data_IF_704125593200
#
_entry.id   IF_704125593200
#
_cell.length_a   1.000
_cell.length_b   1.000
_cell.length_c   1.000
_cell.angle_alpha   90.00
_cell.angle_beta   90.00
_cell.angle_gamma   90.00
#
_symmetry.space_group_name_H-M   'P 1'
#
loop_
_entity.id
_entity.type
_entity.pdbx_description
1 polymer ?
2 non-polymer ?
3 non-polymer ?
#
# COMPACT_ATOMS: atom_id res chain seq x y z
N UNK A 2 21.15 -6.55 -1.34
CA UNK A 2 20.55 -5.28 -0.84
C UNK A 2 20.88 -5.08 0.63
N UNK A 3 21.31 -3.91 1.01
CA UNK A 3 21.66 -3.67 2.44
C UNK A 3 20.46 -3.00 3.14
N UNK A 4 20.31 -3.25 4.41
CA UNK A 4 19.16 -2.63 5.14
C UNK A 4 19.21 -1.11 4.93
N UNK A 5 18.08 -0.49 4.73
CA UNK A 5 18.09 0.98 4.50
C UNK A 5 17.20 1.68 5.54
N UNK A 6 17.57 2.86 5.93
CA UNK A 6 16.76 3.63 6.91
C UNK A 6 16.82 5.11 6.52
N UNK A 7 16.35 5.99 7.37
CA UNK A 7 16.40 7.44 7.01
C UNK A 7 17.58 8.08 7.73
N UNK A 8 18.31 8.93 7.06
CA UNK A 8 19.48 9.58 7.72
C UNK A 8 19.00 10.54 8.81
N UNK A 9 17.76 10.95 8.76
CA UNK A 9 17.26 11.89 9.80
C UNK A 9 15.75 11.71 9.96
N UNK A 10 15.22 12.08 11.10
CA UNK A 10 13.76 11.92 11.32
C UNK A 10 12.97 12.79 10.33
N UNK A 11 11.91 12.25 9.80
CA UNK A 11 11.06 13.02 8.85
C UNK A 11 9.67 13.15 9.43
N UNK A 12 8.84 14.00 8.90
CA UNK A 12 7.48 14.15 9.46
C UNK A 12 6.46 14.35 8.34
N UNK A 13 5.29 13.81 8.51
CA UNK A 13 4.21 13.96 7.48
C UNK A 13 2.89 14.22 8.20
N UNK A 14 1.98 14.91 7.58
CA UNK A 14 0.68 15.19 8.26
C UNK A 14 -0.39 15.52 7.22
N UNK A 15 -1.62 15.22 7.53
CA UNK A 15 -2.72 15.51 6.58
C UNK A 15 -4.00 14.79 7.03
N UNK A 16 -5.09 15.02 6.36
CA UNK A 16 -6.36 14.34 6.75
C UNK A 16 -6.40 12.93 6.18
N UNK A 17 -7.08 12.03 6.83
CA UNK A 17 -7.17 10.63 6.33
C UNK A 17 -8.35 10.53 5.36
N UNK A 18 -8.19 9.81 4.28
CA UNK A 18 -9.31 9.69 3.30
C UNK A 18 -10.56 9.10 3.98
N UNK A 19 -10.39 8.14 4.85
CA UNK A 19 -11.59 7.54 5.50
C UNK A 19 -11.98 8.30 6.77
N UNK A 20 -11.04 8.53 7.64
CA UNK A 20 -11.34 9.22 8.93
C UNK A 20 -11.72 10.68 8.71
N UNK A 21 -11.29 11.29 7.65
CA UNK A 21 -11.65 12.72 7.43
C UNK A 21 -11.14 13.56 8.61
N UNK A 22 -10.27 12.99 9.41
CA UNK A 22 -9.73 13.74 10.59
C UNK A 22 -8.26 14.07 10.35
N UNK A 23 -7.74 15.07 11.02
CA UNK A 23 -6.32 15.45 10.82
C UNK A 23 -5.41 14.45 11.55
N UNK A 24 -4.36 14.01 10.92
CA UNK A 24 -3.44 13.03 11.58
C UNK A 24 -1.99 13.43 11.30
N UNK A 25 -1.12 13.25 12.26
CA UNK A 25 0.30 13.62 12.05
C UNK A 25 1.18 12.37 12.03
N UNK A 26 2.33 12.45 11.41
CA UNK A 26 3.24 11.27 11.33
C UNK A 26 4.69 11.70 11.63
N UNK A 27 5.45 10.86 12.25
CA UNK A 27 6.87 11.22 12.52
C UNK A 27 7.74 9.97 12.33
N UNK A 28 8.49 9.92 11.25
CA UNK A 28 9.34 8.72 10.98
C UNK A 28 10.75 8.90 11.58
N UNK A 29 11.09 8.09 12.55
CA UNK A 29 12.44 8.19 13.17
C UNK A 29 13.30 6.98 12.75
N UNK A 30 14.56 7.17 12.41
CA UNK A 30 15.45 6.05 12.00
C UNK A 30 15.46 4.93 13.03
N UNK A 31 16.01 3.80 12.69
CA UNK A 31 16.05 2.67 13.66
C UNK A 31 17.40 1.93 13.53
N UNK A 32 17.65 0.99 14.41
CA UNK A 32 18.93 0.24 14.34
C UNK A 32 18.80 -0.90 13.33
N UNK A 33 19.90 -1.32 12.75
CA UNK A 33 19.84 -2.43 11.77
C UNK A 33 19.03 -3.60 12.34
N UNK A 34 18.32 -4.31 11.50
CA UNK A 34 17.53 -5.47 11.98
C UNK A 34 16.33 -5.00 12.80
N UNK A 35 16.14 -3.72 12.97
CA UNK A 35 14.98 -3.25 13.77
C UNK A 35 13.68 -3.62 13.04
N UNK A 36 13.62 -3.38 11.75
CA UNK A 36 12.40 -3.73 10.99
C UNK A 36 11.53 -2.49 10.77
N UNK A 37 10.42 -2.67 10.08
CA UNK A 37 9.50 -1.54 9.82
C UNK A 37 8.36 -1.61 10.84
N UNK A 38 8.21 -0.61 11.67
CA UNK A 38 7.10 -0.68 12.67
C UNK A 38 6.50 0.70 12.92
N UNK A 39 5.26 0.73 13.37
CA UNK A 39 4.62 2.04 13.66
C UNK A 39 4.64 2.25 15.19
N UNK A 40 4.52 3.47 15.64
CA UNK A 40 4.53 3.72 17.11
C UNK A 40 3.31 4.57 17.46
N UNK A 41 2.37 4.00 18.18
CA UNK A 41 1.14 4.77 18.53
C UNK A 41 0.78 4.55 20.01
N UNK A 42 0.50 5.60 20.72
CA UNK A 42 0.11 5.47 22.16
C UNK A 42 1.15 4.68 22.96
N UNK A 43 2.39 4.73 22.56
CA UNK A 43 3.43 3.98 23.34
C UNK A 43 3.38 2.49 22.98
N UNK A 44 2.79 2.18 21.86
CA UNK A 44 2.69 0.75 21.44
C UNK A 44 3.31 0.58 20.06
N UNK A 45 4.31 -0.24 19.93
CA UNK A 45 4.94 -0.44 18.60
C UNK A 45 4.13 -1.47 17.81
N UNK A 46 3.74 -1.14 16.60
CA UNK A 46 2.94 -2.09 15.79
C UNK A 46 3.72 -2.48 14.53
N UNK A 47 4.51 -3.53 14.59
CA UNK A 47 5.31 -4.00 13.42
C UNK A 47 4.47 -4.09 12.14
N UNK A 48 5.08 -3.87 11.02
CA UNK A 48 4.32 -3.94 9.73
C UNK A 48 4.24 -5.41 9.29
N UNK A 49 3.48 -6.21 9.99
CA UNK A 49 3.36 -7.64 9.61
C UNK A 49 1.89 -7.99 9.38
N UNK A 50 1.62 -9.15 8.85
CA UNK A 50 0.20 -9.54 8.59
C UNK A 50 -0.49 -9.84 9.93
N UNK A 51 0.09 -10.67 10.74
CA UNK A 51 -0.52 -11.01 12.04
C UNK A 51 -1.06 -9.75 12.73
N UNK A 52 -0.65 -8.59 12.30
CA UNK A 52 -1.15 -7.35 12.94
C UNK A 52 -2.33 -6.78 12.15
N UNK A 53 -2.71 -7.41 11.07
CA UNK A 53 -3.86 -6.90 10.28
C UNK A 53 -5.13 -7.07 11.09
N UNK A 54 -5.93 -6.04 11.20
CA UNK A 54 -7.18 -6.15 12.01
C UNK A 54 -8.41 -5.93 11.13
N UNK A 55 -8.29 -5.12 10.11
CA UNK A 55 -9.46 -4.87 9.22
C UNK A 55 -8.98 -4.65 7.79
N UNK A 56 -9.53 -5.38 6.86
CA UNK A 56 -9.12 -5.22 5.44
C UNK A 56 -10.34 -4.83 4.60
N UNK A 57 -10.53 -3.56 4.37
CA UNK A 57 -11.70 -3.12 3.57
C UNK A 57 -11.43 -1.71 3.03
N UNK A 58 -11.61 -1.50 1.76
CA UNK A 58 -11.35 -0.16 1.19
C UNK A 58 -9.99 0.34 1.68
N UNK A 59 -9.22 -0.53 2.28
CA UNK A 59 -7.88 -0.12 2.78
C UNK A 59 -7.37 -1.15 3.80
N UNK A 60 -6.07 -1.36 3.84
CA UNK A 60 -5.52 -2.35 4.81
C UNK A 60 -5.24 -1.65 6.15
N UNK A 61 -5.74 -2.20 7.23
CA UNK A 61 -5.55 -1.55 8.56
C UNK A 61 -4.80 -2.50 9.52
N UNK A 62 -4.00 -1.92 10.40
CA UNK A 62 -3.26 -2.75 11.40
C UNK A 62 -3.64 -2.28 12.79
N UNK A 63 -3.62 -3.15 13.75
CA UNK A 63 -4.00 -2.72 15.15
C UNK A 63 -3.51 -3.76 16.16
N UNK A 64 -3.31 -3.35 17.38
CA UNK A 64 -2.84 -4.32 18.41
C UNK A 64 -3.07 -3.74 19.80
N UNK A 65 -3.29 -4.58 20.78
CA UNK A 65 -3.53 -4.08 22.15
C UNK A 65 -4.61 -3.01 22.13
N UNK A 66 -5.43 -3.00 21.10
CA UNK A 66 -6.52 -1.99 21.02
C UNK A 66 -6.14 -0.89 20.03
N UNK A 67 -4.87 -0.54 19.95
CA UNK A 67 -4.46 0.54 19.01
C UNK A 67 -4.87 0.15 17.58
N UNK A 68 -5.15 1.13 16.75
CA UNK A 68 -5.57 0.82 15.36
C UNK A 68 -5.03 1.87 14.38
N UNK A 69 -4.55 1.42 13.25
CA UNK A 69 -4.03 2.35 12.21
C UNK A 69 -4.69 1.98 10.88
N UNK A 70 -5.33 2.91 10.23
CA UNK A 70 -6.03 2.56 8.95
C UNK A 70 -5.22 3.03 7.73
N UNK A 71 -5.48 2.41 6.61
CA UNK A 71 -4.77 2.77 5.35
C UNK A 71 -3.27 2.81 5.56
N UNK A 72 -2.63 1.67 5.70
CA UNK A 72 -1.15 1.65 5.89
C UNK A 72 -0.50 1.15 4.59
N UNK A 73 -1.29 0.68 3.68
CA UNK A 73 -0.75 0.16 2.39
C UNK A 73 0.00 1.26 1.64
N UNK A 74 -0.35 2.50 1.85
CA UNK A 74 0.34 3.61 1.14
C UNK A 74 1.77 3.72 1.66
N UNK A 75 1.95 4.13 2.88
CA UNK A 75 3.33 4.25 3.43
C UNK A 75 4.08 2.94 3.20
N UNK A 76 3.48 1.83 3.56
CA UNK A 76 4.19 0.52 3.36
C UNK A 76 4.63 0.38 1.91
N UNK A 77 3.78 0.68 0.96
CA UNK A 77 4.17 0.55 -0.47
C UNK A 77 5.35 1.47 -0.77
N UNK A 78 5.33 2.67 -0.26
CA UNK A 78 6.45 3.61 -0.52
C UNK A 78 7.75 2.97 -0.03
N UNK A 79 7.72 2.41 1.15
CA UNK A 79 8.95 1.76 1.68
C UNK A 79 9.32 0.56 0.81
N UNK A 80 8.33 -0.13 0.30
CA UNK A 80 8.63 -1.31 -0.57
C UNK A 80 9.39 -0.85 -1.81
N UNK A 81 9.03 0.30 -2.34
CA UNK A 81 9.72 0.80 -3.55
C UNK A 81 11.08 1.39 -3.16
N UNK A 82 11.17 2.05 -2.04
CA UNK A 82 12.47 2.64 -1.61
C UNK A 82 13.32 1.57 -0.91
N UNK A 83 12.79 0.38 -0.78
CA UNK A 83 13.55 -0.72 -0.13
C UNK A 83 14.00 -0.35 1.29
N UNK A 84 13.14 0.27 2.07
CA UNK A 84 13.55 0.62 3.47
C UNK A 84 13.24 -0.59 4.36
N UNK A 85 14.04 -0.85 5.36
CA UNK A 85 13.78 -2.04 6.21
C UNK A 85 13.80 -1.69 7.70
N UNK A 86 14.43 -0.62 8.10
CA UNK A 86 14.47 -0.28 9.55
C UNK A 86 14.00 1.16 9.79
N UNK A 87 12.82 1.32 10.32
CA UNK A 87 12.29 2.69 10.61
C UNK A 87 11.08 2.61 11.53
N UNK A 88 10.84 3.64 12.30
CA UNK A 88 9.67 3.64 13.22
C UNK A 88 8.72 4.76 12.80
N UNK A 89 7.55 4.42 12.33
CA UNK A 89 6.59 5.47 11.89
C UNK A 89 5.63 5.80 13.03
N UNK A 90 5.86 6.89 13.74
CA UNK A 90 4.93 7.26 14.84
C UNK A 90 3.65 7.83 14.23
N UNK A 91 2.52 7.29 14.61
CA UNK A 91 1.24 7.78 14.01
C UNK A 91 0.39 8.54 15.03
N UNK A 92 0.00 9.74 14.66
CA UNK A 92 -0.86 10.57 15.55
C UNK A 92 -2.26 10.62 14.93
N UNK A 93 -3.16 9.79 15.39
CA UNK A 93 -4.53 9.78 14.81
C UNK A 93 -5.00 8.33 14.68
N UNK A 94 -5.92 8.06 13.78
CA UNK A 94 -6.41 6.67 13.60
C UNK A 94 -6.20 6.22 12.15
N UNK A 95 -5.80 7.09 11.28
CA UNK A 95 -5.57 6.70 9.86
C UNK A 95 -4.35 7.41 9.30
N UNK A 96 -3.66 6.80 8.38
CA UNK A 96 -2.46 7.45 7.79
C UNK A 96 -2.91 8.57 6.84
N UNK A 97 -2.50 9.79 7.07
CA UNK A 97 -2.90 10.93 6.18
C UNK A 97 -2.86 10.51 4.71
N UNK A 98 -3.93 10.74 3.99
CA UNK A 98 -3.95 10.35 2.55
C UNK A 98 -3.21 11.38 1.70
N UNK A 99 -2.89 12.51 2.25
CA UNK A 99 -2.17 13.55 1.46
C UNK A 99 -2.98 13.88 0.20
N UNK A 100 -2.41 13.70 -0.96
CA UNK A 100 -3.14 14.05 -2.21
C UNK A 100 -3.79 12.80 -2.83
N UNK A 101 -3.79 11.70 -2.15
CA UNK A 101 -4.42 10.48 -2.72
C UNK A 101 -3.36 9.58 -3.36
N UNK A 102 -2.13 10.02 -3.38
CA UNK A 102 -1.04 9.21 -3.99
C UNK A 102 0.13 9.07 -3.01
N UNK A 103 1.23 8.52 -3.44
CA UNK A 103 2.41 8.37 -2.52
C UNK A 103 3.60 9.15 -3.08
N UNK A 104 3.36 10.03 -4.02
CA UNK A 104 4.47 10.83 -4.62
C UNK A 104 5.20 11.64 -3.53
N UNK A 105 4.48 12.23 -2.62
CA UNK A 105 5.14 13.03 -1.54
C UNK A 105 6.00 12.13 -0.66
N UNK A 106 5.40 11.13 -0.07
CA UNK A 106 6.18 10.21 0.82
C UNK A 106 7.42 9.70 0.08
N UNK A 107 7.25 9.30 -1.14
CA UNK A 107 8.39 8.77 -1.95
C UNK A 107 9.49 9.83 -2.10
N UNK A 108 9.13 11.02 -2.49
CA UNK A 108 10.17 12.08 -2.69
C UNK A 108 10.82 12.50 -1.38
N UNK A 109 10.05 12.65 -0.34
CA UNK A 109 10.63 13.07 0.97
C UNK A 109 11.55 11.99 1.53
N UNK A 110 11.09 10.77 1.59
CA UNK A 110 11.95 9.69 2.12
C UNK A 110 13.09 9.41 1.14
N UNK A 111 12.85 9.59 -0.11
CA UNK A 111 13.91 9.33 -1.14
C UNK A 111 15.07 10.31 -0.91
N UNK A 112 14.78 11.55 -0.65
CA UNK A 112 15.89 12.53 -0.44
C UNK A 112 16.50 12.35 0.96
N UNK A 113 16.19 11.28 1.64
CA UNK A 113 16.76 11.08 3.00
C UNK A 113 17.06 9.59 3.24
N UNK A 114 17.40 8.86 2.22
CA UNK A 114 17.70 7.41 2.40
C UNK A 114 19.11 7.22 2.95
N UNK A 115 19.28 6.27 3.85
CA UNK A 115 20.62 6.00 4.42
C UNK A 115 20.91 4.51 4.32
N UNK A 116 21.98 4.15 3.68
CA UNK A 116 22.33 2.70 3.53
C UNK A 116 22.98 2.18 4.82
N UNK A 117 22.66 0.97 5.21
CA UNK A 117 23.26 0.40 6.45
C UNK A 117 24.23 -0.72 6.09
N UNK A 118 24.76 -1.41 7.06
CA UNK A 118 25.74 -2.50 6.77
C UNK A 118 25.14 -3.87 7.13
N UNK A 119 24.16 -4.31 6.40
CA UNK A 119 23.55 -5.65 6.70
C UNK A 119 22.65 -6.07 5.54
N UNK A 120 22.81 -7.27 5.05
CA UNK A 120 21.97 -7.74 3.90
C UNK A 120 20.52 -7.88 4.36
N UNK A 121 19.59 -7.57 3.51
CA UNK A 121 18.15 -7.69 3.89
C UNK A 121 17.66 -9.11 3.62
N UNK A 122 16.71 -9.57 4.40
CA UNK A 122 16.16 -10.94 4.17
C UNK A 122 14.94 -10.82 3.26
N UNK A 123 15.18 -10.65 1.98
CA UNK A 123 14.05 -10.51 1.01
C UNK A 123 13.15 -11.75 1.09
N UNK A 124 11.86 -11.58 0.96
CA UNK A 124 10.97 -12.76 0.96
C UNK A 124 10.85 -13.20 -0.49
N UNK A 125 11.56 -14.24 -0.85
CA UNK A 125 11.55 -14.71 -2.25
C UNK A 125 10.51 -15.81 -2.45
N UNK A 126 9.74 -15.72 -3.51
CA UNK A 126 8.73 -16.77 -3.78
C UNK A 126 9.46 -18.02 -4.29
N UNK A 127 9.48 -19.07 -3.51
CA UNK A 127 10.20 -20.30 -3.95
C UNK A 127 9.25 -21.22 -4.73
N UNK A 128 7.99 -21.15 -4.46
CA UNK A 128 7.02 -22.01 -5.18
C UNK A 128 5.81 -21.18 -5.63
N UNK A 129 5.15 -21.60 -6.66
CA UNK A 129 3.94 -20.87 -7.19
C UNK A 129 2.73 -21.04 -6.28
N UNK A 130 1.89 -20.04 -6.22
CA UNK A 130 0.68 -20.14 -5.36
C UNK A 130 -0.43 -19.27 -5.96
N UNK A 131 -1.66 -19.64 -5.78
CA UNK A 131 -2.78 -18.83 -6.34
C UNK A 131 -3.93 -18.77 -5.34
N UNK A 132 -4.61 -17.66 -5.26
CA UNK A 132 -5.76 -17.54 -4.34
C UNK A 132 -6.95 -17.03 -5.15
N UNK A 133 -8.14 -17.45 -4.85
CA UNK A 133 -9.33 -16.99 -5.63
C UNK A 133 -10.45 -16.57 -4.68
N UNK A 134 -11.38 -15.77 -5.16
CA UNK A 134 -12.49 -15.33 -4.28
C UNK A 134 -13.49 -14.49 -5.10
N UNK A 135 -14.63 -15.07 -5.40
CA UNK A 135 -15.67 -14.33 -6.16
C UNK A 135 -15.08 -13.73 -7.44
N UNK A 136 -14.46 -14.53 -8.27
CA UNK A 136 -13.88 -14.00 -9.53
C UNK A 136 -12.50 -13.40 -9.26
N UNK A 137 -12.28 -12.87 -8.10
CA UNK A 137 -10.94 -12.28 -7.79
C UNK A 137 -9.90 -13.39 -7.84
N UNK A 138 -8.78 -13.15 -8.47
CA UNK A 138 -7.75 -14.22 -8.55
C UNK A 138 -6.36 -13.59 -8.50
N UNK A 139 -5.47 -14.17 -7.74
CA UNK A 139 -4.09 -13.62 -7.67
C UNK A 139 -3.08 -14.76 -7.76
N UNK A 140 -2.22 -14.72 -8.74
CA UNK A 140 -1.22 -15.79 -8.91
C UNK A 140 0.19 -15.25 -8.62
N UNK A 141 0.94 -15.97 -7.82
CA UNK A 141 2.32 -15.53 -7.49
C UNK A 141 3.30 -16.62 -7.92
N UNK A 142 4.41 -16.24 -8.50
CA UNK A 142 5.39 -17.27 -8.93
C UNK A 142 6.82 -16.68 -8.87
N UNK A 143 7.82 -17.51 -8.69
CA UNK A 143 9.23 -17.05 -8.61
C UNK A 143 9.63 -16.10 -9.75
N UNK A 144 10.43 -15.11 -9.44
CA UNK A 144 10.89 -14.16 -10.49
C UNK A 144 12.24 -13.56 -10.05
N UNK A 145 13.13 -13.36 -10.97
CA UNK A 145 14.47 -12.80 -10.60
C UNK A 145 14.33 -11.42 -9.95
N UNK A 146 13.14 -10.89 -9.89
CA UNK A 146 12.96 -9.54 -9.27
C UNK A 146 11.52 -9.38 -8.82
N UNK A 147 11.14 -8.19 -8.41
CA UNK A 147 9.74 -7.97 -7.96
C UNK A 147 8.91 -7.46 -9.15
N UNK A 148 7.89 -8.16 -9.51
CA UNK A 148 7.05 -7.72 -10.66
C UNK A 148 5.58 -7.90 -10.28
N UNK A 149 4.84 -6.83 -10.12
CA UNK A 149 3.40 -6.98 -9.75
C UNK A 149 2.52 -6.46 -10.88
N UNK A 150 1.65 -7.29 -11.38
CA UNK A 150 0.74 -6.87 -12.48
C UNK A 150 -0.70 -6.84 -11.97
N UNK A 151 -1.53 -6.00 -12.53
CA UNK A 151 -2.94 -5.96 -12.07
C UNK A 151 -3.89 -5.81 -13.24
N UNK A 152 -4.91 -6.63 -13.28
CA UNK A 152 -5.93 -6.53 -14.34
C UNK A 152 -7.27 -6.31 -13.66
N UNK A 153 -8.10 -5.47 -14.21
CA UNK A 153 -9.42 -5.21 -13.56
C UNK A 153 -10.53 -5.00 -14.59
N UNK A 154 -11.68 -5.57 -14.31
CA UNK A 154 -12.84 -5.39 -15.23
C UNK A 154 -13.75 -4.33 -14.62
N UNK A 155 -13.67 -3.11 -15.10
CA UNK A 155 -14.50 -2.02 -14.52
C UNK A 155 -15.89 -2.01 -15.15
N UNK A 156 -16.80 -1.28 -14.55
CA UNK A 156 -18.19 -1.22 -15.09
C UNK A 156 -18.41 0.06 -15.89
N UNK A 157 -17.50 1.01 -15.83
CA UNK A 157 -17.70 2.28 -16.59
C UNK A 157 -16.82 2.28 -17.86
N UNK A 158 -16.78 3.38 -18.55
CA UNK A 158 -15.97 3.46 -19.81
C UNK A 158 -14.56 2.93 -19.60
N UNK A 159 -14.19 2.52 -18.42
CA UNK A 159 -12.81 1.98 -18.24
C UNK A 159 -12.77 0.56 -18.80
N UNK A 160 -13.89 -0.12 -18.80
CA UNK A 160 -13.91 -1.50 -19.34
C UNK A 160 -12.82 -2.31 -18.64
N UNK A 161 -12.13 -3.14 -19.37
CA UNK A 161 -11.05 -3.94 -18.73
C UNK A 161 -9.71 -3.25 -18.97
N UNK A 162 -8.91 -3.15 -17.94
CA UNK A 162 -7.58 -2.50 -18.09
C UNK A 162 -6.55 -3.25 -17.27
N UNK A 163 -5.30 -3.21 -17.66
CA UNK A 163 -4.27 -3.93 -16.88
C UNK A 163 -2.91 -3.24 -17.03
N UNK A 164 -2.05 -3.37 -16.06
CA UNK A 164 -0.71 -2.72 -16.15
C UNK A 164 0.34 -3.56 -15.41
N UNK A 165 1.55 -3.58 -15.89
CA UNK A 165 2.62 -4.39 -15.22
C UNK A 165 3.65 -3.48 -14.55
N UNK A 166 3.88 -3.66 -13.27
CA UNK A 166 4.87 -2.81 -12.55
C UNK A 166 6.16 -3.60 -12.31
N UNK A 167 7.25 -3.20 -12.89
CA UNK A 167 8.54 -3.92 -12.69
C UNK A 167 9.49 -3.07 -11.85
N UNK A 168 10.42 -3.71 -11.19
CA UNK A 168 11.39 -2.95 -10.35
C UNK A 168 11.99 -1.81 -11.18
N UNK A 169 11.86 -0.60 -10.72
CA UNK A 169 12.42 0.55 -11.48
C UNK A 169 11.29 1.31 -12.18
N UNK A 170 10.07 0.92 -11.92
CA UNK A 170 8.91 1.62 -12.57
C UNK A 170 8.02 2.23 -11.49
N UNK A 171 8.53 2.40 -10.31
CA UNK A 171 7.71 2.98 -9.21
C UNK A 171 7.24 4.39 -9.61
N UNK A 172 8.13 5.17 -10.17
CA UNK A 172 7.76 6.54 -10.59
C UNK A 172 6.53 6.50 -11.50
N UNK A 173 6.08 5.32 -11.88
CA UNK A 173 4.90 5.23 -12.78
C UNK A 173 3.66 4.82 -11.99
N UNK A 174 3.81 4.43 -10.74
CA UNK A 174 2.63 3.99 -9.94
C UNK A 174 2.52 4.82 -8.65
N UNK A 175 3.60 5.33 -8.13
CA UNK A 175 3.50 6.14 -6.89
C UNK A 175 2.64 7.37 -7.19
N UNK A 176 2.66 7.82 -8.41
CA UNK A 176 1.83 9.00 -8.78
C UNK A 176 0.38 8.56 -8.94
N UNK A 177 0.13 7.28 -8.89
CA UNK A 177 -1.26 6.79 -9.05
C UNK A 177 -2.08 7.21 -7.83
N UNK A 178 -3.11 7.99 -8.04
CA UNK A 178 -3.95 8.44 -6.89
C UNK A 178 -4.97 7.35 -6.54
N UNK A 179 -5.68 7.51 -5.47
CA UNK A 179 -6.73 6.49 -5.12
C UNK A 179 -7.93 6.77 -6.04
N UNK A 180 -8.83 5.85 -6.20
CA UNK A 180 -9.98 6.13 -7.12
C UNK A 180 -11.25 5.42 -6.65
N UNK A 181 -12.37 6.06 -6.86
CA UNK A 181 -13.67 5.47 -6.44
C UNK A 181 -14.73 5.82 -7.50
N UNK A 182 -15.77 5.04 -7.59
CA UNK A 182 -16.84 5.33 -8.60
C UNK A 182 -17.98 6.08 -7.93
N UNK A 183 -18.58 7.01 -8.62
CA UNK A 183 -19.69 7.78 -8.02
C UNK A 183 -20.70 6.82 -7.37
N UNK A 184 -20.93 5.69 -7.98
CA UNK A 184 -21.90 4.72 -7.37
C UNK A 184 -21.29 4.10 -6.11
N UNK A 185 -19.99 4.02 -6.03
CA UNK A 185 -19.37 3.42 -4.81
C UNK A 185 -19.37 4.43 -3.67
N UNK A 186 -19.09 5.67 -3.96
CA UNK A 186 -19.08 6.71 -2.89
C UNK A 186 -20.28 6.50 -1.95
N UNK A 187 -21.46 6.47 -2.48
CA UNK A 187 -22.67 6.28 -1.63
C UNK A 187 -22.41 5.19 -0.58
N UNK A 188 -21.79 4.12 -0.99
CA UNK A 188 -21.51 3.02 -0.03
C UNK A 188 -20.36 3.42 0.90
N UNK A 189 -19.27 3.89 0.34
CA UNK A 189 -18.12 4.30 1.18
C UNK A 189 -18.60 5.28 2.27
N UNK A 190 -19.63 6.03 2.01
CA UNK A 190 -20.11 6.99 3.05
C UNK A 190 -21.06 6.27 4.00
N UNK A 191 -22.06 5.62 3.48
CA UNK A 191 -23.04 4.91 4.36
C UNK A 191 -22.29 4.00 5.34
N UNK A 192 -21.19 3.42 4.93
CA UNK A 192 -20.44 2.51 5.84
C UNK A 192 -19.53 3.33 6.76
N UNK A 193 -19.65 4.63 6.72
CA UNK A 193 -18.81 5.50 7.59
C UNK A 193 -17.37 5.52 7.09
N UNK A 194 -17.17 5.55 5.80
CA UNK A 194 -15.77 5.56 5.26
C UNK A 194 -15.61 6.70 4.25
N UNK A 195 -14.40 6.93 3.81
CA UNK A 195 -14.12 8.01 2.83
C UNK A 195 -14.58 9.37 3.36
N UNK A 196 -14.66 9.55 4.65
CA UNK A 196 -15.12 10.86 5.19
C UNK A 196 -14.20 11.98 4.71
N UNK A 197 -13.00 11.65 4.28
CA UNK A 197 -12.06 12.70 3.80
C UNK A 197 -11.84 12.61 2.30
N UNK A 198 -12.57 11.76 1.62
CA UNK A 198 -12.38 11.61 0.15
C UNK A 198 -12.81 12.90 -0.55
N UNK A 199 -11.94 13.46 -1.37
CA UNK A 199 -12.29 14.72 -2.09
C UNK A 199 -11.76 14.64 -3.52
N UNK A 200 -12.18 15.52 -4.38
CA UNK A 200 -11.68 15.49 -5.79
C UNK A 200 -10.22 15.90 -5.78
N UNK A 201 -9.74 16.34 -4.65
CA UNK A 201 -8.31 16.76 -4.55
C UNK A 201 -7.49 15.62 -3.95
N UNK A 202 -8.13 14.60 -3.43
CA UNK A 202 -7.37 13.48 -2.83
C UNK A 202 -7.95 12.15 -3.34
N UNK A 203 -8.87 12.20 -4.27
CA UNK A 203 -9.46 10.94 -4.79
C UNK A 203 -9.84 11.08 -6.26
N UNK A 204 -9.78 10.00 -6.99
CA UNK A 204 -10.16 10.06 -8.42
C UNK A 204 -11.59 9.53 -8.56
N UNK A 205 -12.53 10.42 -8.53
CA UNK A 205 -13.96 9.99 -8.63
C UNK A 205 -14.33 9.86 -10.11
N UNK A 206 -14.90 8.73 -10.48
CA UNK A 206 -15.29 8.50 -11.88
C UNK A 206 -16.78 8.19 -11.97
N UNK A 207 -17.31 8.13 -13.15
CA UNK A 207 -18.76 7.83 -13.30
C UNK A 207 -18.93 6.72 -14.35
N UNK A 208 -20.13 6.51 -14.81
CA UNK A 208 -20.36 5.45 -15.83
C UNK A 208 -19.61 5.82 -17.13
N UNK A 209 -19.45 7.08 -17.39
CA UNK A 209 -18.76 7.50 -18.64
C UNK A 209 -18.09 8.86 -18.48
N UNK A 210 -17.77 9.27 -17.29
CA UNK A 210 -17.13 10.61 -17.13
C UNK A 210 -16.18 10.64 -15.94
N UNK A 211 -15.22 11.53 -15.96
CA UNK A 211 -14.26 11.65 -14.83
C UNK A 211 -14.66 12.87 -14.01
N UNK A 212 -15.12 12.70 -12.80
CA UNK A 212 -15.53 13.87 -11.99
C UNK A 212 -14.36 14.84 -11.84
N UNK A 213 -13.21 14.34 -11.47
CA UNK A 213 -12.02 15.22 -11.30
C UNK A 213 -11.70 15.95 -12.62
N UNK A 214 -11.87 17.26 -12.68
CA UNK A 214 -11.56 18.04 -13.92
C UNK A 214 -10.12 17.86 -14.37
N UNK A 215 -9.25 17.40 -13.52
CA UNK A 215 -7.82 17.23 -13.92
C UNK A 215 -7.68 15.99 -14.83
N UNK A 216 -8.66 15.14 -14.84
CA UNK A 216 -8.59 13.92 -15.71
C UNK A 216 -7.58 12.92 -15.12
N UNK A 217 -7.28 11.89 -15.86
CA UNK A 217 -6.32 10.86 -15.35
C UNK A 217 -4.90 11.22 -15.80
N UNK A 218 -3.95 11.09 -14.92
CA UNK A 218 -2.55 11.42 -15.30
C UNK A 218 -2.01 10.30 -16.19
N UNK A 219 -2.66 9.18 -16.18
CA UNK A 219 -2.21 8.04 -17.03
C UNK A 219 -3.43 7.36 -17.66
N UNK A 220 -3.22 6.49 -18.60
CA UNK A 220 -4.37 5.80 -19.25
C UNK A 220 -4.78 4.60 -18.40
N UNK A 221 -4.16 4.42 -17.27
CA UNK A 221 -4.50 3.27 -16.39
C UNK A 221 -4.20 3.63 -14.93
N UNK A 222 -4.55 4.83 -14.54
CA UNK A 222 -4.30 5.26 -13.13
C UNK A 222 -4.95 4.28 -12.16
N UNK A 223 -6.19 3.93 -12.39
CA UNK A 223 -6.94 2.97 -11.51
C UNK A 223 -6.14 1.68 -11.25
N UNK A 224 -5.95 0.87 -12.25
CA UNK A 224 -5.18 -0.39 -12.05
C UNK A 224 -3.79 -0.07 -11.51
N UNK A 225 -3.22 1.02 -11.94
CA UNK A 225 -1.87 1.39 -11.44
C UNK A 225 -1.95 1.58 -9.93
N UNK A 226 -3.00 2.20 -9.45
CA UNK A 226 -3.14 2.39 -7.99
C UNK A 226 -3.37 1.03 -7.33
N UNK A 227 -4.04 0.13 -8.01
CA UNK A 227 -4.27 -1.21 -7.41
C UNK A 227 -2.91 -1.90 -7.25
N UNK A 228 -2.03 -1.68 -8.19
CA UNK A 228 -0.67 -2.29 -8.10
C UNK A 228 0.05 -1.63 -6.93
N UNK A 229 -0.16 -0.36 -6.74
CA UNK A 229 0.48 0.36 -5.60
C UNK A 229 -0.05 -0.20 -4.28
N UNK A 230 -1.35 -0.28 -4.15
CA UNK A 230 -1.96 -0.81 -2.90
C UNK A 230 -1.58 -2.28 -2.72
N UNK A 231 -1.40 -3.00 -3.80
CA UNK A 231 -1.02 -4.43 -3.68
C UNK A 231 0.45 -4.52 -3.29
N UNK A 232 1.24 -3.59 -3.73
CA UNK A 232 2.68 -3.59 -3.37
C UNK A 232 2.79 -3.32 -1.87
N UNK A 233 1.98 -2.43 -1.37
CA UNK A 233 2.02 -2.12 0.09
C UNK A 233 1.58 -3.35 0.88
N UNK A 234 0.40 -3.86 0.60
CA UNK A 234 -0.08 -5.06 1.33
C UNK A 234 0.96 -6.18 1.20
N UNK A 235 1.62 -6.24 0.08
CA UNK A 235 2.65 -7.31 -0.13
C UNK A 235 3.78 -7.18 0.90
N UNK A 236 3.98 -6.02 1.45
CA UNK A 236 5.07 -5.87 2.45
C UNK A 236 4.64 -6.56 3.75
N UNK A 237 3.38 -6.74 3.95
CA UNK A 237 2.89 -7.40 5.20
C UNK A 237 3.63 -8.72 5.43
N UNK A 238 4.51 -9.10 4.54
CA UNK A 238 5.26 -10.38 4.75
C UNK A 238 6.36 -10.17 5.78
N UNK A 239 6.66 -8.95 6.11
CA UNK A 239 7.71 -8.69 7.14
C UNK A 239 9.05 -8.36 6.46
N UNK A 240 9.10 -8.36 5.16
CA UNK A 240 10.37 -8.03 4.47
C UNK A 240 10.08 -7.79 2.99
N UNK A 241 10.91 -7.02 2.31
CA UNK A 241 10.71 -6.74 0.87
C UNK A 241 10.44 -8.06 0.12
N UNK A 242 9.70 -8.01 -0.96
CA UNK A 242 9.37 -9.28 -1.66
C UNK A 242 10.08 -9.40 -3.01
N UNK A 243 10.45 -10.61 -3.37
CA UNK A 243 11.12 -10.85 -4.68
C UNK A 243 10.34 -11.93 -5.43
N UNK A 244 9.86 -11.61 -6.60
CA UNK A 244 9.09 -12.62 -7.37
C UNK A 244 8.12 -11.89 -8.31
N UNK A 245 7.29 -12.63 -9.00
CA UNK A 245 6.31 -12.00 -9.94
C UNK A 245 4.89 -12.25 -9.43
N UNK A 246 3.99 -11.34 -9.66
CA UNK A 246 2.59 -11.52 -9.18
C UNK A 246 1.61 -10.96 -10.20
N UNK A 247 0.51 -11.64 -10.40
CA UNK A 247 -0.53 -11.16 -11.35
C UNK A 247 -1.86 -11.13 -10.60
N UNK A 248 -2.50 -9.98 -10.53
CA UNK A 248 -3.78 -9.90 -9.77
C UNK A 248 -4.96 -9.59 -10.71
N UNK A 249 -6.04 -10.28 -10.53
CA UNK A 249 -7.24 -10.05 -11.38
C UNK A 249 -8.39 -9.61 -10.47
N UNK A 250 -8.79 -8.36 -10.56
CA UNK A 250 -9.90 -7.89 -9.69
C UNK A 250 -9.57 -8.19 -8.23
N UNK A 251 -8.31 -8.27 -7.89
CA UNK A 251 -7.94 -8.58 -6.48
C UNK A 251 -8.30 -7.39 -5.58
N UNK A 252 -8.45 -7.63 -4.31
CA UNK A 252 -8.79 -6.53 -3.37
C UNK A 252 -7.93 -6.65 -2.11
N UNK A 253 -7.93 -5.65 -1.28
CA UNK A 253 -7.11 -5.71 -0.04
C UNK A 253 -7.34 -7.06 0.67
N UNK A 254 -8.57 -7.51 0.71
CA UNK A 254 -8.86 -8.81 1.38
C UNK A 254 -7.98 -9.89 0.77
N UNK A 255 -8.08 -10.10 -0.51
CA UNK A 255 -7.25 -11.14 -1.18
C UNK A 255 -5.77 -10.85 -0.94
N UNK A 256 -5.37 -9.61 -1.09
CA UNK A 256 -3.93 -9.27 -0.88
C UNK A 256 -3.46 -9.88 0.44
N UNK A 257 -4.20 -9.65 1.50
CA UNK A 257 -3.81 -10.20 2.83
C UNK A 257 -3.83 -11.73 2.78
N UNK A 258 -4.90 -12.31 2.31
CA UNK A 258 -4.96 -13.80 2.24
C UNK A 258 -3.74 -14.32 1.48
N UNK A 259 -3.48 -13.79 0.32
CA UNK A 259 -2.29 -14.26 -0.45
C UNK A 259 -1.07 -14.18 0.46
N UNK A 260 -0.77 -13.03 0.99
CA UNK A 260 0.41 -12.92 1.89
C UNK A 260 0.32 -14.00 2.97
N UNK A 261 -0.77 -14.03 3.69
CA UNK A 261 -0.94 -15.05 4.76
C UNK A 261 -0.55 -16.42 4.20
N UNK A 262 -1.08 -16.78 3.05
CA UNK A 262 -0.75 -18.11 2.46
C UNK A 262 0.75 -18.17 2.17
N UNK A 263 1.29 -17.17 1.54
CA UNK A 263 2.75 -17.18 1.22
C UNK A 263 3.57 -17.37 2.50
N UNK A 264 3.29 -16.59 3.51
CA UNK A 264 4.07 -16.72 4.78
C UNK A 264 3.74 -18.05 5.47
N UNK A 265 2.56 -18.57 5.23
CA UNK A 265 2.18 -19.86 5.88
C UNK A 265 2.85 -21.03 5.17
N UNK A 266 2.92 -20.99 3.87
CA UNK A 266 3.56 -22.12 3.12
C UNK A 266 5.08 -21.91 3.05
N UNK A 267 5.53 -20.70 3.23
CA UNK A 267 7.00 -20.44 3.16
C UNK A 267 7.61 -20.60 4.55
N UNK A 268 7.01 -20.01 5.56
CA UNK A 268 7.58 -20.13 6.93
C UNK A 268 9.05 -19.69 6.92
N UNK A 269 9.79 -20.04 7.94
CA UNK A 269 11.22 -19.64 8.00
C UNK A 269 12.10 -20.89 8.03
X LIG B 1 -4.32 3.30 -2.25
X LIG C 1 -16.98 14.16 -2.81
X LIG C 1 -16.16 12.91 -2.63
X LIG C 1 -14.63 10.59 -2.29
X LIG C 1 -13.86 9.39 -2.13
X LIG C 1 -20.07 13.64 -5.23
X LIG C 1 -13.20 8.37 -2.00
X LIG C 1 -12.43 7.17 -1.88
X LIG C 1 -8.74 1.19 -3.30
X LIG C 1 -10.98 4.79 -1.63
X LIG C 1 -10.27 3.59 -1.50
X LIG C 1 -8.49 2.07 -2.09
X LIG C 1 -8.09 1.81 -4.54
X LIG C 1 -6.99 2.37 -1.97
X LIG C 1 -20.26 12.85 -4.03
X LIG C 1 -18.86 13.28 -5.92
X LIG C 1 -19.03 12.97 -3.12
X LIG C 1 -17.66 13.42 -4.99
X LIG C 1 -18.10 13.92 -3.71
X LIG C 1 -16.48 12.01 -1.61
X LIG C 1 -15.07 12.65 -3.47
X LIG C 1 -15.71 10.84 -1.44
X LIG C 1 -14.31 11.49 -3.31
X LIG C 1 -11.74 6.65 -2.98
X LIG C 1 -12.40 6.49 -0.65
X LIG C 1 -11.00 5.46 -2.85
X LIG C 1 -11.67 5.30 -0.53
X LIG C 1 -10.66 2.76 -0.70
X LIG C 1 -9.22 3.35 -2.24
X LIG C 1 -8.19 -0.11 -3.08
X LIG C 1 -6.32 1.76 -1.04
X LIG C 1 -6.45 3.14 -2.74
X LIG C 1 -5.02 2.00 -0.90
X LIG C 1 -16.37 14.94 -3.22
X LIG C 1 -17.36 14.49 -1.85
X LIG C 1 -9.80 1.10 -3.47
X LIG C 1 -8.84 1.60 -1.19
X LIG C 1 -8.03 2.88 -4.42
X LIG C 1 -8.69 1.59 -5.42
X LIG C 1 -7.10 1.40 -4.67
X LIG C 1 -21.14 13.25 -3.51
X LIG C 1 -20.43 11.80 -4.28
X LIG C 1 -18.74 13.96 -6.78
X LIG C 1 -18.94 12.24 -6.27
X LIG C 1 -18.55 11.98 -3.04
X LIG C 1 -19.34 13.32 -2.12
X LIG C 1 -17.18 12.44 -4.87
X LIG C 1 -16.93 14.14 -5.43
X LIG C 1 -17.31 12.20 -0.95
X LIG C 1 -14.83 13.35 -4.25
X LIG C 1 -15.96 10.14 -0.65
X LIG C 1 -13.48 11.30 -3.96
X LIG C 1 -11.76 7.16 -3.93
X LIG C 1 -12.94 6.88 0.20
X LIG C 1 -10.47 5.06 -3.70
X LIG C 1 -11.65 4.77 0.41
X LIG C 1 -8.91 4.02 -2.89
X LIG C 1 -7.33 -0.14 -3.49
X LIG C 1 -6.78 1.21 -0.37
#
# INVERSE_FOLDING_TARGET
>A
MGLEKTVKEKLSFEGVGIHTGEYSKLIIHPEKEGTGIRFFKNGVYIPARHEFVVHTNHSTDLGFKGQRIKTVEHILSVLHLLEITNVTIEVIGNEIPILDGSGWEFYEAIRKNILNQNREIDYFVVEEPIIVEDEGRLIKAEPSDTLEVTYEGEFKNFLGRQKFTFVEGNEEEIVLARTFAFDWEIEHIKKVGLGKGGSLKNTLVLGKDKVYNPEGLRYENEPVRHKVFDLIGDLYLLGSPVKGKFYSFRGGHSLNVKLVKELAKKQKLTRDLP
>B hetero
1 ZN ZN
>C hetero
1 C90 C5 C6 C9 C10 O1 C11 C12 C19 C15 C16 C18 C21 C22 CA1 CA2 CB1 CB2 N4 CC1 CC2 CD1 CD2 CE1 CE2 CF1 CF O16 N17 O20 N23 O22 O24 H51 H52 H19 H18 H211 H212 H213 HA11 HA12 HA21 HA22 HB11 HB12 HB21 HB22 HC1 HC2 HD1 HD2 HE1 HE2 HF1 HF HN17 HO20 HN23
#
